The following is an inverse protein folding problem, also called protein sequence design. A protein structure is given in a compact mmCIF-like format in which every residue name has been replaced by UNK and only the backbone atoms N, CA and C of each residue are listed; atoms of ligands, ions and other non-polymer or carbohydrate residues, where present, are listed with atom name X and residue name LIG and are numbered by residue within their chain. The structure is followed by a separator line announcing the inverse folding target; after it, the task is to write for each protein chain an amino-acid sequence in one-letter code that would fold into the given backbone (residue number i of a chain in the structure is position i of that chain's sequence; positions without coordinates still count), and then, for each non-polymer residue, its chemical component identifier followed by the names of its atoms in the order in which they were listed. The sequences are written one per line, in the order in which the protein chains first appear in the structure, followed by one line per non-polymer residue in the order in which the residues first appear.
data_IF_782581931741
#
_entry.id   IF_782581931741
#
_cell.length_a   1.000
_cell.length_b   1.000
_cell.length_c   1.000
_cell.angle_alpha   90.00
_cell.angle_beta   90.00
_cell.angle_gamma   90.00
#
_symmetry.space_group_name_H-M   'P 1'
#
loop_
_entity.id
_entity.type
_entity.pdbx_description
1 polymer ?
#
# COMPACT_ATOMS: atom_id res chain seq x y z
N UNK A 1 35.88 84.99 28.10
CA UNK A 1 34.27 84.06 28.45
C UNK A 1 33.94 83.07 27.88
N UNK A 2 34.81 82.11 28.13
CA UNK A 2 34.77 81.06 27.44
C UNK A 2 34.01 79.57 27.88
N UNK A 3 33.29 79.83 28.98
CA UNK A 3 32.86 79.29 29.81
C UNK A 3 31.41 78.33 29.32
N UNK A 4 30.66 79.60 28.38
CA UNK A 4 29.43 78.99 27.79
C UNK A 4 29.66 78.33 26.53
N UNK A 5 30.66 77.96 25.82
CA UNK A 5 31.06 76.93 24.51
C UNK A 5 31.01 75.64 25.13
N UNK A 6 31.35 75.35 26.05
CA UNK A 6 31.55 73.52 26.64
C UNK A 6 30.49 72.97 27.10
N UNK A 7 29.06 73.47 27.38
CA UNK A 7 28.30 72.88 28.12
C UNK A 7 27.35 72.85 27.18
N UNK A 8 27.02 73.24 25.47
CA UNK A 8 25.73 72.79 24.37
C UNK A 8 26.55 71.33 23.83
N UNK A 9 27.85 71.39 23.82
CA UNK A 9 28.38 70.51 23.30
C UNK A 9 27.73 68.82 23.52
N UNK A 10 27.52 68.81 24.83
CA UNK A 10 27.04 67.92 25.66
C UNK A 10 25.49 67.22 25.51
N UNK A 11 24.63 68.09 25.15
CA UNK A 11 23.48 67.51 24.92
C UNK A 11 22.82 67.18 24.07
N UNK A 12 24.06 67.15 22.51
CA UNK A 12 23.61 66.32 21.31
C UNK A 12 24.42 65.31 21.12
N UNK A 13 25.51 64.71 22.33
CA UNK A 13 26.06 63.41 21.83
C UNK A 13 25.58 62.46 22.95
N UNK A 14 24.63 62.34 23.24
CA UNK A 14 23.27 61.77 23.84
C UNK A 14 22.33 60.60 23.15
N UNK A 15 22.22 61.12 22.27
CA UNK A 15 21.06 61.16 21.25
C UNK A 15 20.83 59.78 20.14
N UNK A 16 22.34 59.85 19.90
CA UNK A 16 22.63 59.34 18.43
C UNK A 16 22.89 57.42 18.68
N UNK A 17 23.66 56.96 19.77
CA UNK A 17 24.19 55.96 20.36
C UNK A 17 22.68 54.99 20.74
N UNK A 18 21.37 54.83 20.95
CA UNK A 18 20.59 54.13 21.30
C UNK A 18 19.96 53.81 20.04
N UNK A 19 19.73 54.75 19.14
CA UNK A 19 19.44 54.09 17.85
C UNK A 19 20.12 53.18 17.28
N UNK A 20 21.46 53.60 17.09
CA UNK A 20 22.13 52.42 16.33
C UNK A 20 22.26 50.79 16.52
N UNK A 21 21.87 51.01 18.08
CA UNK A 21 22.05 49.52 18.66
C UNK A 21 20.82 48.55 18.74
N UNK A 22 19.21 49.10 18.85
CA UNK A 22 18.69 48.94 18.27
C UNK A 22 18.04 48.39 17.11
N UNK A 23 18.34 48.88 15.84
CA UNK A 23 18.20 48.56 14.59
C UNK A 23 19.22 47.80 13.78
N UNK A 24 20.82 47.35 15.19
CA UNK A 24 21.48 45.91 14.43
C UNK A 24 20.53 44.67 14.81
N UNK A 25 19.93 44.48 15.69
CA UNK A 25 19.11 43.51 16.43
C UNK A 25 17.17 43.59 15.99
N UNK A 26 17.39 44.34 14.85
CA UNK A 26 16.44 43.70 13.79
C UNK A 26 15.90 42.60 13.83
N UNK A 27 14.51 41.94 13.73
CA UNK A 27 14.21 40.47 13.86
C UNK A 27 15.03 40.04 12.56
N UNK A 28 15.35 38.49 12.74
CA UNK A 28 16.11 37.86 11.73
C UNK A 28 14.48 37.94 10.66
N UNK A 29 14.98 38.24 9.28
CA UNK A 29 14.40 37.29 8.60
C UNK A 29 13.39 36.23 8.64
N UNK A 30 12.46 36.04 8.72
CA UNK A 30 11.56 34.97 8.79
C UNK A 30 12.31 33.84 7.89
N UNK A 31 13.68 33.17 8.84
CA UNK A 31 14.51 31.59 7.66
C UNK A 31 13.51 30.97 6.88
N UNK A 32 13.51 31.36 5.71
CA UNK A 32 13.22 31.14 4.48
C UNK A 32 13.34 30.18 4.36
N UNK A 33 12.53 28.93 5.21
CA UNK A 33 12.21 27.31 5.02
C UNK A 33 12.53 27.02 3.33
N UNK A 34 13.27 27.02 2.85
CA UNK A 34 13.49 26.09 1.46
C UNK A 34 12.67 25.06 1.58
N UNK A 35 11.22 24.91 1.75
CA UNK A 35 10.61 23.60 1.23
C UNK A 35 10.94 23.19 0.16
N UNK A 36 12.06 22.22 0.23
CA UNK A 36 12.44 21.99 -1.13
C UNK A 36 10.94 20.78 -1.41
N UNK A 37 11.01 21.08 -3.00
CA UNK A 37 9.26 20.38 -3.19
C UNK A 37 10.06 18.91 -2.82
N UNK A 38 8.84 18.54 -2.18
CA UNK A 38 8.97 16.68 -2.49
C UNK A 38 8.30 16.71 -3.74
N UNK A 39 8.94 15.92 -4.58
CA UNK A 39 8.94 15.55 -5.91
C UNK A 39 7.01 15.08 -5.88
N UNK A 40 6.03 15.15 -6.69
CA UNK A 40 4.60 14.68 -6.13
C UNK A 40 4.69 13.29 -6.02
N UNK A 41 3.75 13.02 -4.92
CA UNK A 41 3.68 11.48 -4.56
C UNK A 41 3.07 11.14 -5.85
N UNK A 42 3.94 9.83 -6.56
CA UNK A 42 3.39 9.47 -7.70
C UNK A 42 1.79 8.77 -7.41
N UNK A 43 0.99 9.22 -8.86
CA UNK A 43 -0.40 8.46 -8.40
C UNK A 43 -0.45 6.86 -8.38
N UNK A 44 -1.92 6.45 -7.81
CA UNK A 44 -1.41 5.00 -7.90
C UNK A 44 -1.57 4.36 -9.44
N UNK A 45 -2.17 5.19 -10.36
CA UNK A 45 -2.69 5.03 -11.68
C UNK A 45 -1.61 4.81 -12.52
N UNK A 46 -0.66 6.18 -12.29
CA UNK A 46 0.75 6.11 -12.56
C UNK A 46 1.65 4.92 -12.35
N UNK A 47 1.48 4.33 -11.60
CA UNK A 47 2.34 3.70 -10.24
C UNK A 47 1.84 2.18 -11.00
N UNK A 48 0.88 2.24 -11.35
CA UNK A 48 0.28 0.77 -12.04
C UNK A 48 0.64 0.71 -13.28
N UNK A 49 1.04 1.62 -13.86
CA UNK A 49 0.55 1.92 -15.74
C UNK A 49 2.71 1.82 -15.90
N UNK A 50 3.66 1.66 -14.64
CA UNK A 50 4.84 1.53 -14.87
C UNK A 50 4.95 0.16 -14.68
N UNK A 51 4.07 -0.37 -13.70
CA UNK A 51 4.50 -1.50 -12.92
C UNK A 51 3.97 -3.20 -14.14
N UNK A 52 3.28 -2.09 -14.79
CA UNK A 52 2.43 -3.27 -16.03
C UNK A 52 3.71 -3.37 -17.12
N UNK A 53 4.70 -2.29 -17.34
CA UNK A 53 6.26 -2.43 -18.20
C UNK A 53 6.75 -3.41 -17.82
N UNK A 54 6.95 -3.76 -16.47
CA UNK A 54 8.08 -4.89 -16.00
C UNK A 54 7.31 -5.93 -15.49
N UNK A 55 7.89 -6.66 -16.73
CA UNK A 55 7.32 -7.92 -17.04
C UNK A 55 7.81 -9.47 -15.13
N UNK A 56 8.54 -8.37 -14.71
CA UNK A 56 9.04 -9.03 -12.76
C UNK A 56 8.62 -8.13 -12.10
N UNK A 57 7.53 -7.45 -12.57
CA UNK A 57 6.84 -6.63 -11.08
C UNK A 57 5.70 -7.36 -10.87
N UNK A 58 5.40 -8.23 -10.50
CA UNK A 58 4.65 -9.53 -10.01
C UNK A 58 4.26 -8.75 -8.72
N UNK A 59 5.34 -8.98 -8.08
CA UNK A 59 5.30 -8.75 -6.37
C UNK A 59 4.73 -7.50 -5.77
N UNK A 60 4.96 -5.97 -6.73
CA UNK A 60 5.07 -5.06 -6.46
C UNK A 60 3.50 -4.94 -6.97
N UNK A 61 3.32 -5.20 -8.05
CA UNK A 61 1.60 -5.24 -8.45
C UNK A 61 1.11 -5.69 -7.28
N UNK A 62 1.40 -7.31 -6.73
CA UNK A 62 0.25 -7.52 -5.30
C UNK A 62 0.85 -6.50 -4.22
N UNK A 63 1.42 -5.79 -3.77
CA UNK A 63 1.65 -4.29 -3.21
C UNK A 63 1.03 -3.38 -3.22
N UNK A 64 0.78 -3.03 -4.66
CA UNK A 64 -0.32 -2.14 -5.01
C UNK A 64 -1.53 -2.40 -5.08
N UNK A 65 -2.11 -3.78 -5.24
CA UNK A 65 -3.17 -3.91 -5.03
C UNK A 65 -3.45 -3.69 -3.47
N UNK A 66 -2.43 -3.86 -2.62
CA UNK A 66 -2.92 -3.75 -0.37
C UNK A 66 -2.98 -1.60 -1.24
N UNK A 67 -2.13 -1.17 -1.42
CA UNK A 67 -1.80 0.44 -0.95
C UNK A 67 -3.41 0.82 -1.90
N UNK A 68 -3.90 0.62 -3.33
CA UNK A 68 -4.78 0.89 -3.87
C UNK A 68 -6.27 0.39 -3.03
N UNK A 69 -6.39 -0.33 -2.72
CA UNK A 69 -7.24 -0.96 -1.88
C UNK A 69 -7.87 -0.05 -0.38
N UNK A 70 -6.51 -0.18 0.35
CA UNK A 70 -6.38 1.10 1.48
C UNK A 70 -6.95 2.25 1.06
N UNK A 71 -6.33 2.76 -0.01
CA UNK A 71 -6.82 4.26 -0.55
C UNK A 71 -8.56 4.14 -0.97
N UNK A 72 -9.17 3.10 -1.21
CA UNK A 72 -10.38 2.83 -1.38
C UNK A 72 -10.55 3.06 -3.21
N UNK A 73 -9.19 2.74 -3.72
CA UNK A 73 -9.37 2.79 -5.36
C UNK A 73 -9.79 1.28 -5.67
N UNK A 74 -10.81 0.95 -6.11
CA UNK A 74 -11.16 -0.49 -5.77
C UNK A 74 -10.38 -0.98 -7.75
N UNK A 75 -10.53 0.27 -8.76
CA UNK A 75 -10.63 -0.03 -10.27
C UNK A 75 -9.03 -0.34 -10.02
N UNK A 76 -7.89 0.70 -9.23
CA UNK A 76 -6.46 0.26 -9.52
C UNK A 76 -6.19 -1.58 -8.74
N UNK A 77 -6.58 -1.31 -7.59
CA UNK A 77 -6.31 -2.51 -6.89
C UNK A 77 -6.96 -3.82 -7.61
N UNK A 78 -7.85 -3.66 -8.44
CA UNK A 78 -8.20 -4.49 -9.25
C UNK A 78 -7.47 -5.25 -9.99
N UNK A 79 -6.89 -4.30 -11.15
CA UNK A 79 -5.95 -4.03 -11.89
C UNK A 79 -4.67 -4.58 -12.09
N UNK A 80 -4.40 -3.88 -10.48
CA UNK A 80 -2.95 -4.46 -10.12
C UNK A 80 -2.58 -6.07 -9.86
N UNK A 81 -3.92 -6.51 -9.15
CA UNK A 81 -4.01 -8.35 -9.16
C UNK A 81 -4.00 -9.00 -9.94
N UNK A 82 -4.56 -8.38 -11.21
CA UNK A 82 -4.74 -9.12 -12.04
C UNK A 82 -4.12 -9.10 -13.26
N UNK A 83 -2.87 -8.21 -12.94
CA UNK A 83 -1.60 -8.06 -13.40
C UNK A 83 -0.57 -9.20 -13.18
N UNK A 84 -0.43 -8.85 -11.62
CA UNK A 84 0.63 -9.93 -10.81
C UNK A 84 -0.24 -11.41 -11.75
N UNK A 85 -1.22 -11.88 -11.43
CA UNK A 85 -1.48 -12.98 -12.06
C UNK A 85 -0.93 -13.09 -12.98
N UNK A 86 -0.94 -12.35 -14.36
CA UNK A 86 -0.93 -12.11 -15.56
C UNK A 86 0.79 -13.10 -15.52
N UNK A 87 1.36 -12.05 -14.43
CA UNK A 87 2.57 -12.21 -14.96
C UNK A 87 3.21 -13.69 -14.06
N UNK A 88 2.27 -14.28 -13.71
CA UNK A 88 2.39 -15.64 -13.06
C UNK A 88 2.89 -15.43 -11.55
N UNK A 89 2.71 -14.33 -10.42
CA UNK A 89 2.46 -14.51 -9.26
C UNK A 89 1.95 -15.31 -8.50
N UNK A 90 2.45 -16.32 -8.43
CA UNK A 90 1.66 -17.70 -7.08
C UNK A 90 0.86 -16.78 -5.95
N UNK A 91 1.93 -16.17 -5.23
CA UNK A 91 1.14 -15.21 -4.57
C UNK A 91 -0.13 -14.61 -4.43
N UNK A 92 -0.17 -13.65 -5.37
CA UNK A 92 -1.45 -12.97 -6.16
C UNK A 92 -2.41 -13.90 -6.00
N UNK A 93 -2.11 -15.08 -6.84
CA UNK A 93 -3.52 -16.06 -7.33
C UNK A 93 -3.74 -16.83 -6.40
N UNK A 94 -2.80 -16.82 -5.02
CA UNK A 94 -3.27 -18.09 -4.14
C UNK A 94 -4.03 -16.93 -2.98
N UNK A 95 -3.90 -15.51 -3.09
CA UNK A 95 -4.87 -14.37 -2.42
C UNK A 95 -6.06 -14.23 -2.91
N UNK A 96 -6.05 -14.34 -4.25
CA UNK A 96 -7.31 -14.41 -5.09
C UNK A 96 -8.59 -15.62 -4.28
N UNK A 97 -7.72 -16.90 -4.71
CA UNK A 97 -8.51 -17.83 -4.15
C UNK A 97 -9.02 -18.41 -2.69
N UNK A 98 -8.09 -17.21 -1.81
CA UNK A 98 -8.54 -17.27 -0.55
C UNK A 98 -9.87 -16.31 -0.25
N UNK A 99 -9.96 -15.31 -0.93
CA UNK A 99 -11.13 -14.24 -1.59
C UNK A 99 -12.26 -14.75 -1.35
N UNK A 100 -12.35 -16.46 -2.42
CA UNK A 100 -13.72 -17.23 -2.66
C UNK A 100 -14.06 -18.35 -1.77
N UNK A 101 -12.93 -18.96 -0.90
CA UNK A 101 -12.52 -19.63 -0.46
C UNK A 101 -13.41 -19.61 1.24
N UNK A 102 -14.71 -20.27 1.45
CA UNK A 102 -15.29 -19.88 2.33
C UNK A 102 -14.83 -20.16 3.83
N UNK A 103 -13.80 -20.48 4.07
CA UNK A 103 -12.84 -20.26 5.20
C UNK A 103 -12.34 -18.81 5.58
N UNK A 104 -11.66 -18.61 4.41
CA UNK A 104 -11.47 -17.15 4.79
C UNK A 104 -12.26 -15.80 3.82
N UNK A 105 -13.35 -16.11 3.53
CA UNK A 105 -14.48 -15.36 2.71
C UNK A 105 -14.12 -13.83 2.64
N UNK A 106 -13.62 -12.97 1.79
CA UNK A 106 -13.45 -11.97 1.97
C UNK A 106 -15.05 -10.94 0.68
N UNK A 107 -15.61 -10.16 1.68
CA UNK A 107 -16.87 -9.23 1.19
C UNK A 107 -16.79 -8.26 0.61
N UNK A 108 -15.45 -7.75 1.22
CA UNK A 108 -15.12 -6.28 0.76
C UNK A 108 -14.29 -6.70 -0.72
N UNK A 109 -13.61 -7.92 -1.46
CA UNK A 109 -12.93 -8.29 -2.29
C UNK A 109 -13.80 -8.84 -3.85
N UNK A 110 -14.36 -9.70 -3.08
CA UNK A 110 -15.62 -10.85 -4.27
C UNK A 110 -16.77 -10.52 -3.59
N UNK A 111 -17.81 -10.70 -4.69
CA UNK A 111 -19.55 -10.58 -4.04
C UNK A 111 -20.04 -11.86 -3.61
N UNK A 112 -19.14 -13.37 -3.68
CA UNK A 112 -20.08 -14.11 -3.62
C UNK A 112 -18.79 -15.31 -2.85
N UNK A 113 -18.66 -16.15 -1.50
CA UNK A 113 -18.33 -16.93 -2.39
C UNK A 113 -18.03 -18.64 -3.05
N UNK A 114 -17.19 -18.93 -3.49
CA UNK A 114 -16.98 -20.24 -4.57
C UNK A 114 -15.85 -21.37 -4.44
N UNK A 115 -16.40 -22.06 -3.50
CA UNK A 115 -15.40 -23.24 -3.35
C UNK A 115 -14.63 -23.67 -4.12
N UNK A 116 -15.47 -23.95 -5.43
CA UNK A 116 -15.20 -24.31 -6.60
C UNK A 116 -14.13 -23.86 -7.22
N UNK A 117 -14.02 -22.81 -6.97
CA UNK A 117 -12.89 -21.89 -7.60
C UNK A 117 -12.09 -21.73 -6.96
N UNK A 118 -11.84 -21.32 -5.72
CA UNK A 118 -11.05 -21.04 -4.08
C UNK A 118 -9.95 -23.02 -4.87
N UNK A 119 -10.76 -24.02 -4.32
CA UNK A 119 -10.09 -25.24 -5.24
C UNK A 119 -9.74 -25.66 -6.39
N UNK A 120 -10.37 -24.78 -7.50
CA UNK A 120 -9.55 -25.16 -8.38
C UNK A 120 -8.41 -24.84 -8.39
N UNK A 121 -8.24 -23.40 -7.74
CA UNK A 121 -6.68 -22.31 -8.09
C UNK A 121 -5.76 -22.82 -6.81
N UNK A 122 -6.10 -24.01 -5.70
CA UNK A 122 -5.47 -24.62 -4.99
C UNK A 122 -5.13 -25.71 -5.31
N UNK A 123 -6.17 -26.56 -6.07
CA UNK A 123 -5.52 -27.88 -6.71
C UNK A 123 -4.34 -27.31 -8.00
N UNK A 124 -4.52 -26.58 -8.63
CA UNK A 124 -3.23 -25.94 -9.46
C UNK A 124 -1.79 -25.42 -8.93
N UNK A 125 -2.23 -24.47 -8.04
CA UNK A 125 -0.91 -23.99 -7.32
C UNK A 125 -0.19 -25.50 -6.35
N UNK A 126 -0.95 -26.58 -5.90
CA UNK A 126 -0.62 -27.43 -5.10
C UNK A 126 0.05 -28.75 -6.24
N UNK A 127 -0.31 -28.64 -7.31
CA UNK A 127 0.79 -29.36 -8.37
C UNK A 127 1.84 -28.85 -8.80
N UNK A 128 1.81 -27.36 -9.04
CA UNK A 128 3.23 -26.69 -9.17
C UNK A 128 3.93 -26.78 -7.86
N UNK A 129 3.61 -27.65 -7.08
CA UNK A 129 4.43 -28.02 -5.61
C UNK A 129 4.26 -26.53 -4.21
N UNK A 130 3.16 -25.61 -4.58
CA UNK A 130 2.72 -24.63 -3.36
C UNK A 130 2.15 -25.26 -1.92
N UNK A 131 3.33 -25.48 -1.26
CA UNK A 131 2.51 -26.29 -0.04
C UNK A 131 1.68 -25.65 0.88
N UNK A 132 1.31 -24.18 0.70
CA UNK A 132 0.37 -23.62 1.16
C UNK A 132 -0.91 -23.95 0.53
N UNK A 133 -0.96 -23.90 -0.48
CA UNK A 133 -2.06 -24.38 -1.59
C UNK A 133 -2.57 -25.54 -1.22
N UNK A 134 -1.62 -26.53 -1.39
CA UNK A 134 -2.18 -28.01 -0.87
C UNK A 134 -2.47 -27.93 0.69
N UNK A 135 -2.11 -27.79 1.37
CA UNK A 135 -2.81 -27.49 2.88
C UNK A 135 -4.39 -27.12 2.77
N UNK A 136 -4.54 -25.99 2.10
CA UNK A 136 -5.60 -25.47 2.07
C UNK A 136 -6.25 -26.09 1.34
N UNK A 137 -5.97 -26.73 0.03
CA UNK A 137 -7.01 -28.20 -0.89
C UNK A 137 -7.63 -29.15 -0.04
N UNK A 138 -6.31 -29.70 1.48
CA UNK A 138 -7.23 -30.42 2.33
C UNK A 138 -8.17 -29.90 3.09
N UNK A 139 -8.04 -28.59 3.31
CA UNK A 139 -8.96 -27.84 4.23
C UNK A 139 -10.52 -27.87 3.69
N UNK A 140 -10.38 -27.44 2.36
CA UNK A 140 -11.48 -26.97 2.07
C UNK A 140 -12.33 -28.30 1.70
N UNK A 141 -11.50 -29.96 1.37
CA UNK A 141 -11.58 -31.15 0.95
C UNK A 141 -12.54 -31.14 2.15
N UNK A 142 -12.18 -31.05 3.51
CA UNK A 142 -12.75 -31.61 4.87
C UNK A 142 -13.49 -30.85 4.90
N UNK A 143 -14.17 -29.54 4.78
CA UNK A 143 -15.29 -29.14 5.35
C UNK A 143 -16.08 -29.44 4.01
N UNK A 144 -15.79 -29.26 2.64
CA UNK A 144 -16.54 -30.12 1.58
C UNK A 144 -17.25 -31.45 1.91
N UNK A 145 -16.59 -32.37 2.59
CA UNK A 145 -17.27 -33.22 3.13
C UNK A 145 -18.05 -33.34 4.66
N UNK A 146 -17.69 -31.95 4.75
CA UNK A 146 -18.79 -32.44 6.15
C UNK A 146 -20.52 -31.49 5.61
N UNK A 147 -20.39 -30.99 4.44
CA UNK A 147 -22.04 -30.84 3.59
C UNK A 147 -22.78 -29.22 4.21
N UNK A 148 -21.38 -28.58 4.71
CA UNK A 148 -21.82 -27.04 4.95
C UNK A 148 -22.94 -26.52 3.55
N UNK A 149 -23.83 -25.42 4.13
CA UNK A 149 -24.47 -24.89 2.77
C UNK A 149 -23.15 -24.10 2.21
N UNK A 150 -22.30 -23.21 2.67
CA UNK A 150 -21.04 -22.82 0.99
C UNK A 150 -20.69 -23.87 0.41
N UNK A 151 -20.46 -25.27 1.03
CA UNK A 151 -19.93 -26.49 0.21
C UNK A 151 -20.90 -26.95 -0.77
N UNK A 152 -22.34 -26.40 -1.04
CA UNK A 152 -23.57 -27.11 -1.60
C UNK A 152 -23.03 -27.15 -3.22
N UNK A 153 -22.86 -28.35 -3.80
CA UNK A 153 -22.45 -28.17 -5.63
C UNK A 153 -20.69 -28.38 -5.41
N UNK A 154 -19.87 -28.30 -4.40
CA UNK A 154 -18.91 -28.39 -3.97
C UNK A 154 -18.31 -29.91 -4.65
N UNK A 155 -17.26 -29.77 -5.52
CA UNK A 155 -16.92 -30.91 -6.88
C UNK A 155 -15.49 -31.83 -6.15
N UNK A 156 -15.85 -32.12 -5.05
CA UNK A 156 -15.01 -33.25 -4.00
C UNK A 156 -14.30 -34.53 -4.94
N UNK A 157 -14.71 -35.13 -6.09
CA UNK A 157 -14.65 -36.30 -6.77
C UNK A 157 -13.70 -35.51 -7.82
N UNK A 158 -13.51 -34.26 -7.41
CA UNK A 158 -12.74 -33.60 -9.25
C UNK A 158 -11.38 -32.85 -7.96
N UNK A 159 -11.47 -32.53 -6.86
CA UNK A 159 -10.59 -31.65 -6.13
C UNK A 159 -9.63 -32.63 -4.91
N UNK A 160 -10.37 -33.65 -4.67
CA UNK A 160 -9.97 -33.86 -3.59
C UNK A 160 -9.75 -35.38 -3.38
N UNK A 161 -9.64 -36.11 -4.57
CA UNK A 161 -9.46 -37.99 -5.04
C UNK A 161 -8.28 -37.69 -5.26
N UNK A 162 -7.21 -38.29 -5.01
CA UNK A 162 -6.04 -38.20 -5.29
C UNK A 162 -4.73 -37.36 -5.46
N UNK A 163 -5.49 -36.34 -4.38
CA UNK A 163 -4.57 -34.99 -4.38
C UNK A 163 -4.16 -35.29 -2.61
N UNK A 164 -4.50 -35.98 -2.01
CA UNK A 164 -4.19 -35.90 -0.09
C UNK A 164 -3.34 -37.10 -0.06
N UNK A 165 -2.72 -37.75 -1.09
CA UNK A 165 -1.50 -38.84 -0.70
C UNK A 165 -0.04 -38.44 -0.72
N UNK A 166 0.35 -38.08 0.64
CA UNK A 166 2.11 -37.69 0.46
C UNK A 166 2.66 -38.15 -0.58
#
# INVERSE_FOLDING_TARGET
MWVYALLLVLLVAGGIGGLYAHYRNGPTPPEQTHVTPTPPRESLADKLARLKRDDRAGNDLLALNDEAFQAGDRAVAQQAIDAAIELGNESAKLRVARWYDPSSFDPQRVQSKDANKAARTYFELGMGGNQEARTRLAAICQAGRGGGADYQGFFETTYCQGSLDP
#
